data_IF_561374522334
#
_entry.id   IF_561374522334
#
_cell.length_a   1.000
_cell.length_b   1.000
_cell.length_c   1.000
_cell.angle_alpha   90.00
_cell.angle_beta   90.00
_cell.angle_gamma   90.00
#
_symmetry.space_group_name_H-M   'P 1'
#
loop_
_entity.id
_entity.type
_entity.pdbx_description
1 polymer ?
#
# COMPACT_ATOMS: atom_id res chain seq x y z
N UNK A 1 3.83 -9.28 -5.26
CA UNK A 1 2.44 -8.66 -4.22
C UNK A 1 1.93 -9.36 -3.23
N UNK A 2 1.16 -8.83 -1.85
CA UNK A 2 0.46 -9.52 -1.20
C UNK A 2 -0.22 -10.63 -2.00
N UNK A 3 -0.69 -11.74 -1.71
CA UNK A 3 -1.79 -12.82 -2.54
C UNK A 3 -2.90 -11.98 -1.78
N UNK A 4 -3.35 -11.29 -0.38
CA UNK A 4 -4.18 -11.05 0.08
C UNK A 4 -5.52 -10.32 -1.12
N UNK A 5 -4.34 -9.56 -2.02
CA UNK A 5 -5.09 -8.56 -2.62
C UNK A 5 -5.25 -9.23 -4.53
N UNK A 6 -4.50 -10.26 -4.62
CA UNK A 6 -4.79 -10.93 -6.17
C UNK A 6 -5.70 -10.78 -6.78
N UNK A 7 -7.16 -11.04 -6.00
CA UNK A 7 -8.23 -10.93 -6.80
C UNK A 7 -9.39 -9.69 -6.70
N UNK A 8 -8.12 -8.81 -6.21
CA UNK A 8 -9.23 -7.64 -6.42
C UNK A 8 -8.85 -6.69 -7.89
N UNK A 9 -9.41 -5.72 -8.07
CA UNK A 9 -9.73 -5.29 -9.19
C UNK A 9 -8.89 -4.24 -9.08
N UNK A 10 -7.85 -4.36 -10.51
CA UNK A 10 -7.07 -2.62 -10.64
C UNK A 10 -7.58 -1.36 -9.97
N UNK A 11 -8.94 -1.51 -10.34
CA UNK A 11 -9.76 0.20 -9.82
C UNK A 11 -9.75 -0.18 -8.39
N UNK A 12 -10.12 -1.10 -7.79
CA UNK A 12 -9.99 -1.05 -6.03
C UNK A 12 -8.49 -0.78 -5.76
N UNK A 13 -7.46 -1.52 -6.08
CA UNK A 13 -5.80 -1.33 -5.89
C UNK A 13 -6.15 0.26 -5.89
N UNK A 14 -6.39 0.84 -7.37
CA UNK A 14 -5.71 2.48 -7.25
C UNK A 14 -6.75 3.08 -5.80
N UNK A 15 -7.70 3.03 -5.64
CA UNK A 15 -8.34 3.48 -4.66
C UNK A 15 -8.18 3.18 -3.03
N UNK A 16 -7.28 1.82 -2.62
CA UNK A 16 -6.70 1.76 -1.63
C UNK A 16 -5.42 2.66 -1.97
N UNK A 17 -4.82 2.71 -2.72
CA UNK A 17 -3.23 3.29 -2.95
C UNK A 17 -3.50 4.76 -2.61
N UNK A 18 -4.93 5.61 -3.56
CA UNK A 18 -4.98 6.98 -2.71
C UNK A 18 -5.36 7.30 -1.41
N UNK A 19 -6.47 6.61 -0.98
CA UNK A 19 -6.86 6.78 0.30
C UNK A 19 -5.55 6.71 1.46
N UNK A 20 -4.35 5.59 1.25
CA UNK A 20 -3.41 5.19 2.08
C UNK A 20 -2.06 6.80 1.98
N UNK A 21 -1.85 6.81 0.43
CA UNK A 21 -1.19 7.84 0.30
C UNK A 21 -1.54 9.69 0.63
N UNK A 22 -2.83 9.65 0.55
CA UNK A 22 -3.47 10.88 0.56
C UNK A 22 -4.63 11.00 1.56
N UNK A 23 -5.09 10.55 2.58
CA UNK A 23 -5.68 10.25 3.56
C UNK A 23 -5.26 9.75 4.92
N UNK A 24 -4.66 11.68 5.58
CA UNK A 24 -4.19 11.69 6.83
C UNK A 24 -5.00 11.97 7.76
N UNK A 25 -6.06 12.40 7.89
CA UNK A 25 -7.37 12.41 8.63
C UNK A 25 -7.98 11.52 9.01
N UNK A 26 -8.50 10.21 8.95
CA UNK A 26 -9.24 9.28 8.88
C UNK A 26 -7.99 8.39 10.07
N UNK A 27 -8.30 7.95 10.99
CA UNK A 27 -7.89 6.98 11.89
C UNK A 27 -7.90 5.57 10.64
N UNK A 28 -7.29 4.76 11.70
CA UNK A 28 -6.80 3.39 10.90
C UNK A 28 -8.20 2.80 11.30
N UNK A 29 -9.19 2.90 11.84
CA UNK A 29 -10.77 2.15 12.00
C UNK A 29 -11.61 2.69 11.68
N UNK A 30 -11.97 4.16 10.77
CA UNK A 30 -12.36 4.80 9.84
C UNK A 30 -11.72 4.81 8.62
N UNK A 31 -10.31 3.67 8.07
CA UNK A 31 -9.93 3.41 6.92
C UNK A 31 -10.63 1.94 6.80
N UNK A 32 -10.21 1.37 7.64
CA UNK A 32 -10.74 -0.39 7.62
C UNK A 32 -12.45 -0.44 7.54
N UNK A 33 -13.12 0.10 8.03
CA UNK A 33 -14.66 0.29 7.73
C UNK A 33 -14.85 1.13 6.10
N UNK A 34 -14.36 2.01 5.98
CA UNK A 34 -14.41 2.41 4.01
C UNK A 34 -13.51 1.41 3.32
N UNK A 35 -12.42 0.61 3.71
CA UNK A 35 -12.54 -0.51 3.14
C UNK A 35 -13.20 -1.48 3.10
N UNK A 36 -13.86 -1.87 4.00
CA UNK A 36 -14.47 -3.35 3.64
C UNK A 36 -16.13 -2.58 2.86
N UNK A 37 -16.64 -1.58 3.53
CA UNK A 37 -18.12 -0.51 3.06
C UNK A 37 -18.23 0.17 1.96
N UNK A 38 -16.99 0.60 1.10
CA UNK A 38 -16.89 1.32 0.32
C UNK A 38 -16.17 0.60 -0.86
N UNK A 39 -15.50 -0.42 -0.57
CA UNK A 39 -14.56 -0.91 -1.55
C UNK A 39 -14.88 -2.57 -1.35
N UNK A 40 -16.10 -3.15 -0.90
CA UNK A 40 -16.45 -4.00 -0.88
C UNK A 40 -14.84 -5.48 -0.78
N UNK A 41 -14.01 -4.77 0.28
CA UNK A 41 -13.03 -5.73 1.18
C UNK A 41 -13.45 -6.73 1.66
N UNK A 42 -13.01 -8.03 2.18
CA UNK A 42 -12.67 -8.39 3.26
C UNK A 42 -12.28 -7.66 4.44
N UNK A 43 -12.89 -8.32 5.67
CA UNK A 43 -12.22 -8.22 6.56
C UNK A 43 -10.25 -8.50 6.93
N UNK A 44 -10.02 -9.56 6.33
CA UNK A 44 -8.26 -9.73 6.11
C UNK A 44 -7.74 -9.18 4.92
N UNK A 45 -8.29 -8.42 4.42
CA UNK A 45 -8.17 -7.74 3.43
C UNK A 45 -7.75 -6.23 3.48
N UNK A 46 -8.86 -5.42 4.57
CA UNK A 46 -8.82 -4.07 5.03
C UNK A 46 -8.03 -4.15 6.30
N UNK A 47 -7.67 -5.26 7.09
CA UNK A 47 -6.56 -5.12 7.74
C UNK A 47 -5.10 -5.36 7.35
N UNK A 48 -4.84 -6.14 6.14
CA UNK A 48 -3.70 -5.87 5.46
C UNK A 48 -3.74 -4.56 5.04
N UNK A 49 -4.57 -3.66 4.62
CA UNK A 49 -4.41 -2.72 3.72
C UNK A 49 -3.91 -1.47 4.84
N UNK A 50 -4.67 -1.87 5.80
CA UNK A 50 -4.44 -0.79 7.03
C UNK A 50 -2.89 -0.66 7.72
N UNK A 51 -2.29 -2.49 7.73
CA UNK A 51 -1.29 -2.43 8.15
C UNK A 51 0.06 -1.41 6.91
N UNK A 52 -0.36 -1.80 6.16
CA UNK A 52 1.17 -0.60 4.79
C UNK A 52 0.74 0.89 5.28
N UNK A 53 -0.51 1.34 6.01
CA UNK A 53 -0.87 2.68 6.14
C UNK A 53 1.11 3.20 6.81
N UNK A 54 1.54 2.80 7.47
CA UNK A 54 2.33 3.47 7.92
C UNK A 54 3.80 3.83 7.32
N UNK A 55 3.69 3.19 5.63
CA UNK A 55 5.07 2.93 5.20
C UNK A 55 4.34 3.95 4.15
N UNK A 56 3.23 4.70 3.99
CA UNK A 56 2.51 5.51 2.97
C UNK A 56 2.68 6.65 3.46
N UNK A 57 2.71 6.58 4.98
CA UNK A 57 3.57 8.37 5.95
C UNK A 57 4.49 8.55 5.41
N UNK A 58 5.73 7.69 5.40
CA UNK A 58 7.07 8.02 4.96
C UNK A 58 7.60 7.63 3.82
N UNK A 59 7.25 7.27 3.10
CA UNK A 59 7.23 6.91 1.84
C UNK A 59 6.41 7.41 0.26
N UNK A 60 7.04 7.90 -0.27
CA UNK A 60 6.16 8.31 -1.67
C UNK A 60 6.13 7.28 -2.83
N UNK A 61 5.60 6.49 -2.81
CA UNK A 61 5.75 5.07 -3.52
C UNK A 61 5.30 5.93 -5.24
N UNK A 62 6.53 5.19 -6.34
CA UNK A 62 5.81 5.41 -7.65
C UNK A 62 4.33 4.98 -7.84
N UNK A 63 3.64 5.13 -8.76
CA UNK A 63 2.62 5.00 -9.29
C UNK A 63 2.34 3.30 -9.92
N UNK A 64 1.50 3.03 -9.04
CA UNK A 64 1.79 1.03 -9.47
C UNK A 64 2.26 0.60 -8.74
N UNK A 65 3.55 0.63 -8.23
CA UNK A 65 4.77 0.45 -7.57
C UNK A 65 4.73 0.13 -6.22
N UNK A 66 3.90 0.55 -5.35
CA UNK A 66 3.51 0.08 -3.95
C UNK A 66 3.64 -1.48 -3.90
N UNK A 67 3.88 -1.67 -2.65
CA UNK A 67 3.72 -3.32 -1.85
C UNK A 67 2.20 -3.63 -2.45
N UNK A 68 1.29 -2.90 -2.12
CA UNK A 68 -0.32 -3.07 -3.30
C UNK A 68 -0.06 -3.72 -4.55
N UNK A 69 0.69 -3.49 -4.87
CA UNK A 69 0.75 -3.81 -6.68
C UNK A 69 1.65 -4.89 -6.70
N UNK A 70 2.96 -4.61 -6.38
CA UNK A 70 4.28 -5.87 -6.33
C UNK A 70 5.14 -6.04 -4.85
N UNK A 71 5.81 -6.67 -5.38
CA UNK A 71 6.61 -7.53 -3.85
C UNK A 71 7.63 -6.53 -3.50
N UNK A 72 8.35 -5.77 -4.94
CA UNK A 72 9.54 -4.92 -4.93
C UNK A 72 8.81 -3.74 -4.85
N UNK A 73 8.64 -2.67 -3.96
CA UNK A 73 8.13 -1.87 -3.85
C UNK A 73 9.28 -0.63 -4.87
N UNK A 74 8.72 0.04 -5.32
CA UNK A 74 9.36 1.41 -5.40
C UNK A 74 9.32 2.77 -5.21
N UNK A 75 9.56 3.14 -4.16
CA UNK A 75 9.92 4.67 -3.51
C UNK A 75 10.72 6.07 -3.90
N UNK A 76 10.51 7.30 -3.47
CA UNK A 76 11.01 8.14 -4.10
C UNK A 76 11.93 8.60 -2.73
N UNK A 77 12.97 8.38 -3.27
CA UNK A 77 14.17 8.92 -1.96
C UNK A 77 14.34 10.68 -2.15
N UNK A 78 13.75 11.50 -1.06
CA UNK A 78 14.02 12.94 -1.31
C UNK A 78 15.32 13.35 -1.12
N UNK A 79 16.49 12.93 -0.68
CA UNK A 79 17.95 12.91 -0.73
C UNK A 79 18.60 12.68 -1.65
N UNK A 80 18.69 11.21 -2.05
CA UNK A 80 19.32 11.33 -3.10
C UNK A 80 18.41 11.93 -4.38
N UNK A 81 17.20 11.90 -4.51
CA UNK A 81 16.10 13.03 -5.63
C UNK A 81 16.00 11.31 -6.64
N UNK A 82 16.14 10.20 -5.90
CA UNK A 82 15.89 9.40 -7.17
C UNK A 82 14.99 8.15 -6.49
N UNK A 83 14.42 7.47 -7.40
CA UNK A 83 13.71 6.42 -7.24
C UNK A 83 14.77 5.06 -6.45
N UNK A 84 14.07 4.64 -5.75
CA UNK A 84 14.42 3.13 -4.75
C UNK A 84 14.16 1.90 -5.04
N UNK A 85 14.18 0.92 -4.95
CA UNK A 85 13.76 0.01 -4.77
C UNK A 85 13.76 -0.69 -3.39
N UNK A 86 12.74 -1.58 -2.77
CA UNK A 86 13.40 -2.13 -1.66
C UNK A 86 13.94 -3.66 -2.40
N UNK A 87 15.03 -3.68 -2.48
CA UNK A 87 15.92 -4.58 -3.05
C UNK A 87 15.36 -5.95 -2.33
N UNK A 88 15.54 -7.33 -2.50
CA UNK A 88 14.68 -8.33 -2.30
C UNK A 88 16.41 -8.85 -1.26
N UNK A 89 15.15 -8.82 0.37
CA UNK A 89 15.77 -9.71 1.36
C UNK A 89 16.43 -10.89 1.09
N UNK A 90 17.94 -10.97 0.02
CA UNK A 90 18.48 -11.89 0.21
C UNK A 90 19.47 -11.53 1.74
N UNK A 91 19.06 -12.35 2.42
CA UNK A 91 20.04 -12.55 3.66
C UNK A 91 20.95 -13.69 3.17
N UNK A 92 22.49 -13.25 3.58
CA UNK A 92 23.42 -14.26 3.50
C UNK A 92 23.61 -15.78 3.89
N UNK A 93 23.98 -16.57 3.27
CA UNK A 93 23.85 -18.02 2.99
C UNK A 93 23.47 -18.32 4.71
#
# INVERSE_FOLDING_TARGET
MNPIFSNLTTKTLDHIDDHLANNQVSTDEELWDLFIEDLDLTAEQADAAVELRAQYWVRTFLKRHSPLFQEIAVWFDPNDKSFKSDAPLTAPY
#
